data_IF_836296638069
#
_entry.id   IF_836296638069
#
_cell.length_a   1.000
_cell.length_b   1.000
_cell.length_c   1.000
_cell.angle_alpha   90.00
_cell.angle_beta   90.00
_cell.angle_gamma   90.00
#
_symmetry.space_group_name_H-M   'P 1'
#
loop_
_entity.id
_entity.type
_entity.pdbx_description
1 polymer ?
#
# COMPACT_ATOMS: atom_id res chain seq x y z
N UNK A 1 -30.58 -12.80 77.73
CA UNK A 1 -30.99 -13.27 76.52
C UNK A 1 -30.50 -13.16 75.12
N UNK A 2 -29.56 -12.93 74.53
CA UNK A 2 -28.72 -12.61 73.55
C UNK A 2 -28.94 -13.45 72.32
N UNK A 3 -30.07 -12.86 71.28
CA UNK A 3 -30.14 -14.11 70.07
C UNK A 3 -29.19 -13.34 69.05
N UNK A 4 -28.02 -14.34 68.60
CA UNK A 4 -27.30 -14.10 67.45
C UNK A 4 -28.06 -14.44 66.01
N UNK A 5 -28.13 -13.63 65.66
CA UNK A 5 -28.44 -14.17 64.25
C UNK A 5 -27.29 -13.69 62.95
N UNK A 6 -26.97 -15.64 62.31
CA UNK A 6 -26.51 -15.59 61.56
C UNK A 6 -26.53 -15.01 60.09
N UNK A 7 -25.68 -14.37 59.51
CA UNK A 7 -26.31 -13.94 58.22
C UNK A 7 -25.30 -14.63 57.23
N UNK A 8 -25.97 -15.59 56.40
CA UNK A 8 -25.31 -16.27 55.20
C UNK A 8 -24.78 -15.68 54.43
N UNK A 9 -23.10 -15.14 53.94
CA UNK A 9 -22.64 -14.71 53.36
C UNK A 9 -22.71 -15.44 51.90
N UNK A 10 -23.69 -15.38 50.99
CA UNK A 10 -23.76 -15.34 49.17
C UNK A 10 -22.36 -15.50 48.85
N UNK A 11 -22.02 -15.95 48.55
CA UNK A 11 -21.05 -16.37 47.75
C UNK A 11 -21.21 -16.67 45.92
N UNK A 12 -21.07 -15.16 45.51
CA UNK A 12 -21.39 -14.90 43.98
C UNK A 12 -19.66 -15.25 43.16
N UNK A 13 -20.28 -16.33 42.78
CA UNK A 13 -18.93 -16.82 42.13
C UNK A 13 -19.38 -16.46 40.42
N UNK A 14 -18.82 -15.44 39.87
CA UNK A 14 -18.65 -14.56 38.38
C UNK A 14 -17.54 -15.64 37.98
N UNK A 15 -18.71 -16.65 36.82
CA UNK A 15 -18.18 -16.97 35.88
C UNK A 15 -17.93 -16.25 34.86
N UNK A 16 -16.50 -16.07 34.55
CA UNK A 16 -15.79 -15.65 33.24
C UNK A 16 -15.96 -16.51 32.49
N UNK A 17 -16.85 -16.56 31.64
CA UNK A 17 -16.86 -17.27 30.25
C UNK A 17 -15.97 -16.64 29.40
N UNK A 18 -14.55 -16.79 29.54
CA UNK A 18 -13.63 -16.78 28.34
C UNK A 18 -14.03 -17.50 27.02
N UNK A 19 -14.68 -16.62 26.13
CA UNK A 19 -14.39 -16.72 24.75
C UNK A 19 -13.67 -17.30 23.95
N UNK A 20 -13.01 -18.72 23.92
CA UNK A 20 -12.30 -18.85 23.32
C UNK A 20 -12.38 -19.07 22.06
N UNK A 21 -12.48 -18.04 20.97
CA UNK A 21 -12.46 -17.70 19.58
C UNK A 21 -11.14 -18.87 19.69
N UNK A 22 -11.46 -19.73 18.34
CA UNK A 22 -10.44 -20.62 17.77
C UNK A 22 -10.00 -19.76 16.51
N UNK A 23 -9.14 -18.95 16.94
CA UNK A 23 -8.81 -18.01 15.57
C UNK A 23 -8.02 -18.98 15.20
N UNK A 24 -8.10 -19.44 13.33
CA UNK A 24 -6.90 -19.47 12.92
C UNK A 24 -6.01 -18.49 12.76
N UNK A 25 -4.39 -18.51 12.91
CA UNK A 25 -3.61 -17.44 12.90
C UNK A 25 -3.99 -16.81 11.69
N UNK A 26 -4.94 -15.35 11.85
CA UNK A 26 -4.68 -14.70 10.98
C UNK A 26 -3.54 -13.89 11.19
N UNK A 27 -2.75 -13.96 9.79
CA UNK A 27 -1.48 -13.63 10.33
C UNK A 27 -1.77 -11.48 10.02
N UNK A 28 -0.57 -11.27 11.34
CA UNK A 28 -0.59 -9.57 11.42
C UNK A 28 -0.47 -8.64 10.38
N UNK A 29 -1.00 -7.66 10.21
CA UNK A 29 -0.44 -6.81 9.01
C UNK A 29 1.06 -6.33 9.25
N UNK A 30 1.77 -6.27 9.97
CA UNK A 30 3.13 -6.23 9.87
C UNK A 30 3.68 -7.52 9.48
N UNK A 31 3.10 -8.34 9.47
CA UNK A 31 3.99 -9.77 8.66
C UNK A 31 3.19 -9.77 7.10
N UNK A 32 1.99 -9.32 6.93
CA UNK A 32 1.65 -8.91 5.53
C UNK A 32 2.67 -7.93 4.39
N UNK A 33 3.21 -6.70 5.68
CA UNK A 33 4.29 -5.70 5.11
C UNK A 33 5.36 -6.44 5.03
N UNK A 34 5.99 -7.21 5.46
CA UNK A 34 7.57 -8.04 5.80
C UNK A 34 7.89 -8.21 4.13
N UNK A 35 7.29 -8.99 3.40
CA UNK A 35 7.86 -8.83 1.93
C UNK A 35 7.96 -7.86 1.32
N UNK A 36 7.71 -7.14 1.62
CA UNK A 36 7.62 -5.24 0.80
C UNK A 36 9.33 -4.88 1.64
N UNK A 37 9.42 -5.24 2.79
CA UNK A 37 10.81 -4.25 3.27
C UNK A 37 12.06 -5.26 2.72
N UNK A 38 11.64 -6.34 2.22
CA UNK A 38 12.60 -7.30 2.07
C UNK A 38 12.99 -7.75 0.49
N UNK A 39 12.15 -7.22 -0.18
CA UNK A 39 11.94 -7.45 -1.76
C UNK A 39 13.36 -7.00 -2.24
N UNK A 40 13.76 -7.72 -3.23
CA UNK A 40 14.80 -7.04 -4.54
C UNK A 40 14.16 -6.62 -5.49
N UNK A 41 12.43 -6.68 -5.27
CA UNK A 41 11.72 -5.62 -6.65
C UNK A 41 10.27 -6.55 -6.81
N UNK A 42 9.76 -5.77 -7.66
CA UNK A 42 8.66 -6.25 -8.22
C UNK A 42 8.09 -6.02 -9.16
N UNK A 43 6.96 -6.64 -9.96
CA UNK A 43 6.45 -6.29 -11.38
C UNK A 43 4.81 -6.23 -10.99
N UNK A 44 4.18 -5.18 -11.20
CA UNK A 44 2.45 -5.13 -11.10
C UNK A 44 2.16 -4.14 -12.04
N UNK A 45 0.92 -4.17 -12.47
CA UNK A 45 -0.26 -3.74 -13.61
C UNK A 45 -1.50 -3.29 -12.53
N UNK A 46 -1.74 -1.95 -12.52
CA UNK A 46 -2.89 -1.45 -12.14
C UNK A 46 -3.82 -0.53 -12.87
N UNK A 47 -4.89 -0.79 -12.77
CA UNK A 47 -5.79 0.94 -13.21
C UNK A 47 -5.52 1.67 -12.10
N UNK A 48 -5.00 3.04 -12.63
CA UNK A 48 -5.16 4.26 -12.02
C UNK A 48 -6.16 4.88 -12.29
N UNK A 49 -6.64 5.83 -12.18
CA UNK A 49 -7.22 6.85 -11.69
C UNK A 49 -6.63 8.33 -10.59
N UNK A 50 -6.36 9.51 -11.42
CA UNK A 50 -5.84 10.79 -10.61
C UNK A 50 -6.51 12.06 -10.71
N UNK A 51 -7.51 12.63 -9.90
CA UNK A 51 -8.04 14.00 -10.38
C UNK A 51 -7.24 15.30 -9.69
N UNK A 52 -7.04 15.80 -10.17
CA UNK A 52 -5.83 17.01 -10.21
C UNK A 52 -6.22 18.09 -10.88
N UNK A 53 -6.57 19.63 -10.34
CA UNK A 53 -7.03 20.67 -10.46
C UNK A 53 -8.47 20.49 -11.02
N UNK A 54 -9.54 19.60 -10.97
CA UNK A 54 -10.84 19.25 -11.73
C UNK A 54 -10.63 18.73 -12.92
N UNK A 55 -9.31 17.83 -13.12
CA UNK A 55 -9.02 17.15 -14.48
C UNK A 55 -9.37 15.44 -14.16
N UNK A 56 -9.69 14.42 -14.97
CA UNK A 56 -9.43 13.34 -14.49
C UNK A 56 -8.89 12.73 -15.38
N UNK A 57 -7.84 11.88 -15.05
CA UNK A 57 -6.55 11.57 -15.76
C UNK A 57 -6.68 9.74 -16.05
N UNK A 58 -7.30 8.83 -16.55
CA UNK A 58 -7.16 7.41 -16.16
C UNK A 58 -6.25 6.59 -17.26
N UNK A 59 -5.28 5.66 -16.58
CA UNK A 59 -4.80 4.57 -17.34
C UNK A 59 -4.37 3.47 -16.75
N UNK A 60 -4.22 2.18 -17.47
CA UNK A 60 -3.18 1.34 -17.00
C UNK A 60 -1.82 1.27 -17.21
N UNK A 61 -1.27 1.12 -16.19
CA UNK A 61 0.18 1.31 -15.90
C UNK A 61 0.94 -0.34 -15.30
N UNK A 62 1.76 -0.56 -16.25
CA UNK A 62 3.01 -1.33 -15.84
C UNK A 62 3.41 -0.83 -15.49
N UNK A 63 4.16 -1.03 -13.79
CA UNK A 63 5.30 -0.94 -13.41
C UNK A 63 6.66 -1.87 -12.43
N UNK A 64 7.59 -1.78 -13.16
CA UNK A 64 8.78 -2.40 -12.74
C UNK A 64 9.22 -1.94 -11.93
N UNK A 65 9.37 -2.24 -10.27
CA UNK A 65 9.63 -1.52 -9.30
C UNK A 65 11.15 -2.20 -8.91
N UNK A 66 12.63 -1.57 -8.68
CA UNK A 66 13.48 -2.09 -8.04
C UNK A 66 13.60 -0.74 -6.99
N UNK A 67 14.03 -1.15 -5.51
CA UNK A 67 14.15 -0.37 -4.30
C UNK A 67 15.50 0.22 -4.46
N UNK A 68 15.90 1.23 -4.56
CA UNK A 68 16.95 2.14 -4.63
C UNK A 68 17.44 1.28 -6.30
N UNK A 69 17.06 1.19 -7.26
CA UNK A 69 17.45 1.29 -8.43
C UNK A 69 16.39 1.61 -9.34
N UNK A 70 16.87 1.29 -11.02
CA UNK A 70 15.96 2.20 -12.04
C UNK A 70 14.76 1.53 -11.78
N UNK A 71 13.50 2.27 -11.59
CA UNK A 71 12.36 1.99 -11.60
C UNK A 71 12.01 2.34 -13.02
N UNK A 72 10.76 1.65 -13.83
CA UNK A 72 10.36 1.39 -15.27
C UNK A 72 8.65 1.89 -14.72
N UNK A 73 8.13 2.52 -15.22
CA UNK A 73 6.55 2.84 -15.45
C UNK A 73 6.19 3.03 -16.99
N UNK A 74 5.69 1.91 -17.43
CA UNK A 74 4.52 2.57 -18.77
C UNK A 74 3.58 2.51 -18.62
N UNK A 75 2.76 3.23 -19.67
CA UNK A 75 1.66 3.33 -20.04
C UNK A 75 1.13 2.20 -21.19
N UNK A 76 -0.19 1.50 -20.42
CA UNK A 76 -0.53 0.32 -21.72
C UNK A 76 -1.52 0.99 -22.08
N UNK A 77 -2.49 1.80 -21.31
CA UNK A 77 -3.78 2.57 -21.70
C UNK A 77 -4.18 3.35 -21.42
N UNK A 78 -4.57 4.58 -22.09
CA UNK A 78 -5.31 4.47 -23.50
C UNK A 78 -4.12 4.24 -24.44
N UNK A 79 -4.75 3.84 -25.95
CA UNK A 79 -4.19 3.80 -26.90
C UNK A 79 -3.09 5.11 -27.33
N UNK A 80 -4.12 6.34 -26.99
CA UNK A 80 -3.56 7.59 -27.33
C UNK A 80 -2.23 7.99 -26.70
N UNK A 81 -1.70 7.50 -25.68
CA UNK A 81 -0.46 7.55 -24.76
C UNK A 81 0.07 6.01 -24.39
N UNK A 82 0.04 5.07 -24.99
CA UNK A 82 0.36 3.84 -25.17
C UNK A 82 1.86 3.62 -25.26
N UNK A 83 2.55 2.58 -24.85
CA UNK A 83 4.19 3.04 -24.92
C UNK A 83 4.65 4.23 -24.53
N UNK A 84 4.39 5.40 -23.72
CA UNK A 84 5.24 6.30 -22.47
C UNK A 84 5.82 5.56 -21.80
N UNK A 85 6.57 5.93 -21.74
CA UNK A 85 7.85 5.36 -20.22
C UNK A 85 8.26 5.93 -19.23
N UNK A 86 8.25 5.95 -17.94
CA UNK A 86 8.69 7.01 -17.22
C UNK A 86 10.04 6.12 -16.92
N UNK A 87 11.01 6.43 -16.93
CA UNK A 87 12.60 5.39 -15.97
C UNK A 87 13.02 6.77 -14.80
N UNK A 88 12.94 6.00 -13.39
CA UNK A 88 12.98 6.84 -12.23
C UNK A 88 14.53 6.36 -12.19
N UNK A 89 15.37 6.92 -11.70
CA UNK A 89 16.50 6.85 -11.46
C UNK A 89 17.10 7.80 -10.44
N UNK A 90 17.52 8.00 -9.34
CA UNK A 90 18.73 8.39 -8.30
C UNK A 90 17.72 9.69 -7.74
N UNK A 91 16.29 9.55 -7.90
CA UNK A 91 15.09 11.31 -7.77
C UNK A 91 14.54 11.65 -9.26
N UNK A 92 15.50 11.53 -10.08
CA UNK A 92 15.11 11.87 -11.25
C UNK A 92 14.30 11.14 -12.18
N UNK A 93 13.35 12.04 -13.05
CA UNK A 93 12.77 11.03 -14.39
C UNK A 93 12.89 11.21 -15.84
N UNK A 94 13.24 10.11 -16.29
CA UNK A 94 12.99 10.81 -18.12
C UNK A 94 11.67 10.03 -18.22
N UNK A 95 11.11 11.16 -19.65
CA UNK A 95 10.09 10.41 -20.35
C UNK A 95 10.61 9.67 -21.13
N UNK A 96 10.56 8.16 -22.02
CA UNK A 96 10.81 7.66 -22.88
C UNK A 96 9.60 7.49 -23.79
N UNK A 97 9.16 7.77 -24.85
CA UNK A 97 8.32 7.90 -25.89
C UNK A 97 8.71 7.61 -27.39
N UNK A 98 8.98 6.10 -28.28
CA UNK A 98 9.80 5.95 -29.09
C UNK A 98 11.24 6.17 -28.96
N UNK A 99 11.62 6.70 -29.80
CA UNK A 99 12.82 7.44 -29.83
C UNK A 99 13.71 8.14 -29.14
N UNK A 100 12.32 9.03 -28.59
CA UNK A 100 12.70 10.66 -27.75
C UNK A 100 12.76 10.25 -26.61
N UNK A 101 13.72 11.00 -25.76
CA UNK A 101 13.93 10.89 -23.93
C UNK A 101 13.89 12.23 -23.96
N UNK A 102 12.72 12.94 -22.76
CA UNK A 102 12.46 13.77 -22.14
C UNK A 102 13.12 13.66 -20.50
N UNK A 103 14.27 14.60 -20.16
CA UNK A 103 14.25 14.36 -19.15
C UNK A 103 13.48 15.46 -18.24
N UNK A 104 12.27 14.69 -17.59
CA UNK A 104 11.07 15.97 -16.53
C UNK A 104 11.77 16.51 -15.63
N UNK A 105 12.92 15.99 -15.23
CA UNK A 105 12.96 16.61 -13.76
C UNK A 105 13.27 16.18 -12.37
N UNK A 106 13.26 16.58 -11.69
CA UNK A 106 13.28 16.18 -10.11
C UNK A 106 11.81 15.90 -10.13
N UNK A 107 11.15 14.85 -9.69
CA UNK A 107 10.18 14.46 -8.81
C UNK A 107 10.65 14.45 -7.40
N UNK A 108 10.36 15.89 -6.86
CA UNK A 108 10.24 16.13 -5.34
C UNK A 108 9.63 15.27 -5.02
N UNK A 109 9.64 14.75 -3.33
CA UNK A 109 9.23 13.98 -2.93
C UNK A 109 7.49 14.54 -2.76
N UNK A 110 7.37 15.74 -3.08
CA UNK A 110 5.91 16.36 -2.82
C UNK A 110 5.56 16.34 -4.03
N UNK A 111 5.38 15.86 -4.94
CA UNK A 111 4.66 16.47 -5.91
C UNK A 111 4.11 14.45 -6.87
N UNK A 112 2.98 14.00 -6.32
CA UNK A 112 2.18 12.69 -6.83
C UNK A 112 1.77 12.97 -8.07
N UNK A 113 2.79 11.89 -8.92
CA UNK A 113 2.87 12.25 -10.37
C UNK A 113 1.86 10.81 -10.64
N UNK A 114 1.05 10.77 -11.10
CA UNK A 114 0.34 9.22 -12.07
C UNK A 114 1.23 8.57 -12.69
N UNK A 115 2.74 8.62 -12.86
CA UNK A 115 3.27 8.24 -13.44
C UNK A 115 4.44 7.45 -12.34
N UNK A 116 4.48 8.42 -11.20
CA UNK A 116 5.42 7.99 -10.38
C UNK A 116 4.22 7.11 -9.17
N UNK A 117 3.51 6.78 -9.12
CA UNK A 117 2.64 6.60 -8.01
C UNK A 117 1.97 5.12 -7.61
N UNK A 118 2.75 4.29 -8.69
CA UNK A 118 3.02 2.90 -8.33
C UNK A 118 4.22 2.68 -7.26
N UNK A 119 5.39 3.32 -7.71
CA UNK A 119 6.60 3.13 -7.12
C UNK A 119 6.31 3.97 -5.80
N UNK A 120 5.56 4.68 -5.29
CA UNK A 120 5.12 5.56 -3.96
C UNK A 120 4.26 4.95 -3.68
N UNK A 121 3.44 4.26 -3.93
CA UNK A 121 2.80 2.61 -2.98
C UNK A 121 3.81 1.84 -2.46
N UNK A 122 5.08 1.54 -3.14
CA UNK A 122 5.62 0.44 -3.22
C UNK A 122 6.87 1.26 -2.22
N UNK A 123 6.90 1.86 -2.07
CA UNK A 123 7.77 2.71 -1.00
C UNK A 123 6.85 3.08 0.19
N UNK A 124 5.96 3.64 0.12
CA UNK A 124 5.01 3.44 1.40
C UNK A 124 5.11 2.22 2.35
N UNK A 125 4.95 0.94 1.87
CA UNK A 125 4.97 -0.27 2.18
C UNK A 125 6.11 -1.02 2.80
N UNK A 126 7.21 -0.31 1.56
CA UNK A 126 8.30 -0.76 2.33
C UNK A 126 9.14 0.46 3.32
N UNK A 127 9.03 1.57 3.68
CA UNK A 127 9.58 2.36 4.13
C UNK A 127 8.55 3.74 4.82
N UNK A 128 7.85 3.48 4.62
CA UNK A 128 6.70 4.75 4.91
C UNK A 128 6.34 4.67 6.48
N UNK A 129 5.95 5.03 7.47
CA UNK A 129 5.37 4.83 8.97
C UNK A 129 4.51 4.87 8.91
N UNK A 130 3.50 3.58 9.49
CA UNK A 130 2.48 3.26 9.71
C UNK A 130 1.43 4.08 10.73
N UNK A 131 0.44 4.21 10.23
CA UNK A 131 -0.54 5.49 11.39
C UNK A 131 -1.33 4.20 11.71
N UNK A 132 -2.38 3.76 10.77
CA UNK A 132 -3.29 3.27 11.36
C UNK A 132 -3.05 1.85 10.49
N UNK A 133 -3.89 0.33 10.91
CA UNK A 133 -4.28 -0.82 10.47
C UNK A 133 -5.67 -1.69 10.60
N UNK A 134 -6.12 -2.09 9.61
CA UNK A 134 -7.79 -2.55 9.98
C UNK A 134 -7.66 -3.36 9.13
N UNK A 135 -8.29 -4.46 9.83
CA UNK A 135 -9.13 -6.03 9.14
C UNK A 135 -9.85 -4.76 7.83
N UNK A 136 -10.61 -5.24 7.21
CA UNK A 136 -11.65 -4.97 6.18
C UNK A 136 -11.95 -6.20 5.38
N UNK A 137 -13.08 -6.15 4.78
CA UNK A 137 -13.80 -6.80 3.31
C UNK A 137 -13.36 -5.95 2.13
N UNK A 138 -12.21 -5.79 0.91
CA UNK A 138 -12.98 -5.67 0.03
C UNK A 138 -13.19 -6.19 -1.05
N UNK A 139 -14.56 -6.25 -1.77
CA UNK A 139 -14.87 -6.83 -3.02
C UNK A 139 -15.20 -8.32 -2.97
N UNK A 140 -15.36 -8.21 -1.20
CA UNK A 140 -15.72 -9.90 -0.89
C UNK A 140 -14.08 -10.83 -0.80
N UNK A 141 -13.12 -9.93 -0.60
CA UNK A 141 -11.85 -10.36 -0.38
C UNK A 141 -11.67 -9.54 1.09
N UNK A 142 -11.01 -10.88 2.35
CA UNK A 142 -10.05 -10.22 3.42
C UNK A 142 -9.24 -9.88 3.13
N UNK A 143 -8.71 -8.39 3.71
CA UNK A 143 -7.69 -7.60 3.39
C UNK A 143 -7.32 -6.72 4.92
N UNK A 144 -5.90 -6.46 4.86
CA UNK A 144 -5.48 -5.76 5.94
C UNK A 144 -5.64 -4.57 5.01
N UNK A 145 -5.99 -3.46 5.86
CA UNK A 145 -6.15 -1.61 5.42
C UNK A 145 -4.88 -1.14 6.40
N UNK A 146 -3.45 -0.74 5.54
CA UNK A 146 -2.84 -0.12 6.02
C UNK A 146 -2.80 1.52 5.36
N UNK A 147 -3.10 2.37 6.38
CA UNK A 147 -2.42 3.50 6.19
C UNK A 147 -1.14 4.15 6.25
N UNK A 148 -0.23 5.03 5.34
CA UNK A 148 0.77 4.88 6.05
C UNK A 148 1.34 6.75 5.45
N UNK A 149 1.84 7.42 6.27
CA UNK A 149 2.45 8.44 6.39
C UNK A 149 3.72 8.49 5.48
N UNK A 150 3.68 9.31 4.26
CA UNK A 150 4.89 9.73 3.46
C UNK A 150 5.29 10.88 3.32
N UNK A 151 4.77 11.68 4.43
CA UNK A 151 4.99 12.93 4.18
C UNK A 151 6.40 13.77 4.77
N UNK A 152 7.19 14.49 3.33
CA UNK A 152 8.39 14.88 3.83
C UNK A 152 8.02 16.16 4.94
N UNK A 153 9.68 17.05 4.94
CA UNK A 153 9.82 18.26 5.56
C UNK A 153 9.29 19.52 4.76
N UNK A 154 8.48 19.37 3.91
CA UNK A 154 7.89 20.50 3.32
C UNK A 154 6.37 20.07 2.22
N UNK A 155 5.42 20.72 2.46
CA UNK A 155 4.34 20.83 1.59
C UNK A 155 3.22 19.60 1.78
N UNK A 156 2.36 19.99 2.78
CA UNK A 156 1.11 19.22 2.45
C UNK A 156 1.41 17.84 3.22
N UNK A 157 0.46 17.34 3.81
CA UNK A 157 0.16 15.82 4.41
C UNK A 157 0.11 14.98 3.37
N UNK A 158 1.05 13.68 2.94
CA UNK A 158 0.50 12.86 2.12
C UNK A 158 0.66 11.70 2.61
N UNK A 159 -0.48 10.95 3.14
CA UNK A 159 -1.07 9.65 3.24
C UNK A 159 -1.06 8.76 2.40
N UNK A 160 -0.57 7.19 2.41
CA UNK A 160 -0.76 6.30 1.04
C UNK A 160 -1.86 5.02 1.92
N UNK A 161 -2.93 4.73 1.82
CA UNK A 161 -3.72 4.06 2.26
C UNK A 161 -3.79 2.52 1.46
N UNK A 162 -3.13 1.11 1.20
CA UNK A 162 -3.36 0.19 1.04
C UNK A 162 -4.56 -1.03 1.22
N UNK A 163 -4.72 -1.43 0.65
CA UNK A 163 -5.82 -2.80 0.96
C UNK A 163 -4.39 -4.21 0.24
N UNK A 164 -4.30 -5.11 1.20
CA UNK A 164 -3.48 -5.52 0.83
C UNK A 164 -4.05 -7.10 1.05
N UNK A 165 -4.28 -8.55 0.86
CA UNK A 165 -4.57 -9.72 0.74
C UNK A 165 -4.22 -10.20 2.09
N UNK A 166 -5.45 -11.00 3.00
CA UNK A 166 -4.40 -11.47 4.17
C UNK A 166 -4.25 -13.10 3.58
N UNK A 167 -4.05 -13.45 2.63
CA UNK A 167 -3.35 -14.68 1.90
C UNK A 167 -2.22 -14.93 1.68
N UNK A 168 -1.89 -13.59 1.41
CA UNK A 168 -0.75 -13.60 0.52
C UNK A 168 0.15 -12.57 0.57
N UNK A 169 -0.19 -11.27 1.38
CA UNK A 169 0.12 -9.95 1.07
C UNK A 169 -0.12 -9.29 0.09
N UNK A 170 -0.79 -9.96 -1.43
CA UNK A 170 -0.66 -9.46 -2.73
C UNK A 170 -1.91 -7.74 -2.41
N UNK A 171 -1.17 -6.83 -3.14
CA UNK A 171 -1.92 -5.36 -3.37
C UNK A 171 -3.35 -5.66 -4.13
N UNK A 172 -4.61 -5.04 -3.62
CA UNK A 172 -5.70 -5.48 -4.14
C UNK A 172 -6.03 -3.58 -4.66
N UNK A 173 -5.74 -2.93 -4.06
CA UNK A 173 -5.98 -1.40 -3.98
C UNK A 173 -4.47 -0.26 -3.19
N UNK A 174 -4.52 0.60 -3.93
CA UNK A 174 -3.64 1.77 -3.30
C UNK A 174 -4.57 2.88 -3.52
N UNK A 175 -4.49 4.22 -2.12
CA UNK A 175 -5.13 5.55 -2.52
C UNK A 175 -3.67 6.24 -1.38
N UNK A 176 -3.55 7.28 -2.38
CA UNK A 176 -2.74 8.54 -1.84
C UNK A 176 -3.84 9.71 -2.32
N UNK A 177 -3.82 10.30 -0.74
CA UNK A 177 -4.33 11.31 -0.33
C UNK A 177 -3.38 12.74 -0.06
N UNK A 178 -3.54 13.85 -0.44
CA UNK A 178 -2.72 15.43 -0.10
C UNK A 178 -3.81 16.11 0.36
N UNK A 179 -3.47 16.19 2.02
CA UNK A 179 -4.06 17.33 2.76
C UNK A 179 -5.46 17.00 3.08
N UNK A 180 -5.91 15.33 3.24
CA UNK A 180 -7.11 14.37 3.28
C UNK A 180 -8.07 14.53 2.13
N UNK A 181 -7.44 14.78 1.08
CA UNK A 181 -8.30 14.56 -0.34
C UNK A 181 -7.14 13.72 -1.24
N UNK A 182 -7.97 12.41 -0.88
CA UNK A 182 -7.74 11.69 -2.14
C UNK A 182 -7.74 11.91 -3.57
N UNK A 183 -6.51 11.96 -3.98
CA UNK A 183 -6.00 12.68 -5.61
C UNK A 183 -5.76 11.66 -6.52
N UNK A 184 -5.10 10.12 -6.11
CA UNK A 184 -5.04 9.32 -6.52
C UNK A 184 -5.90 7.85 -6.00
N UNK A 185 -6.06 7.09 -7.18
CA UNK A 185 -6.40 5.09 -6.89
C UNK A 185 -5.74 4.97 -7.59
N UNK A 186 -5.32 3.43 -7.35
CA UNK A 186 -4.52 2.40 -8.41
C UNK A 186 -5.48 1.25 -7.60
N UNK A 187 -6.13 0.51 -8.74
CA UNK A 187 -6.58 -0.59 -8.77
C UNK A 187 -5.52 -1.92 -9.20
N UNK A 188 -4.99 -2.78 -8.10
CA UNK A 188 -4.09 -3.79 -9.09
C UNK A 188 -4.79 -4.69 -9.88
N UNK A 189 -4.46 -5.43 -10.73
CA UNK A 189 -4.83 -5.98 -11.89
C UNK A 189 -3.73 -7.68 -11.89
N UNK A 190 -2.76 -7.05 -11.70
CA UNK A 190 -1.53 -7.97 -11.10
C UNK A 190 -0.48 -7.70 -10.17
N UNK A 191 0.23 -8.42 -10.00
CA UNK A 191 1.26 -8.38 -8.80
C UNK A 191 2.26 -9.62 -8.57
N UNK A 192 3.56 -9.63 -8.82
CA UNK A 192 4.27 -10.20 -8.40
C UNK A 192 5.75 -9.99 -7.35
N UNK A 193 6.38 -10.54 -6.75
CA UNK A 193 7.70 -10.06 -6.55
C UNK A 193 8.78 -10.85 -7.37
N UNK A 194 9.75 -10.30 -7.46
CA UNK A 194 11.00 -10.66 -8.04
C UNK A 194 11.29 -11.61 -7.35
N UNK A 195 11.66 -12.79 -8.22
CA UNK A 195 12.30 -14.60 -7.16
C UNK A 195 13.44 -14.36 -7.01
N UNK A 196 13.44 -14.62 -5.81
CA UNK A 196 14.60 -14.43 -4.70
C UNK A 196 15.49 -15.39 -5.42
N UNK A 197 16.78 -15.17 -6.35
CA UNK A 197 17.92 -15.76 -7.11
C UNK A 197 17.72 -16.86 -6.09
N UNK A 198 17.67 -18.13 -5.59
CA UNK A 198 18.69 -18.87 -4.39
C UNK A 198 19.97 -18.77 -4.54
N UNK A 199 21.02 -18.37 -4.40
CA UNK A 199 22.93 -18.57 -4.73
C UNK A 199 22.80 -19.73 -4.12
N UNK A 200 23.19 -20.91 -5.17
CA UNK A 200 23.22 -21.62 -5.48
C UNK A 200 25.25 -21.93 -4.92
N UNK A 201 25.32 -21.65 -3.91
CA UNK A 201 26.60 -22.22 -3.64
C UNK A 201 27.12 -23.73 -4.20
#
# INVERSE_FOLDING_TARGET
MRRWACVPMMTLCLLLTACGGTGGEAGDAADARMPYRNMAGCVMEAEVSCTQDGAVWEATLQCDYVPEGETTVEVLAPETIAGVKAVLSDGEVELVYEDQCLNAGNLSSQEVSPMACLPQLMSALRDGWLLEESEEDWQGTACFRLTVDQTGEQNGKILSTLWLRQEDGTPLRGEIAVDGEIILTADFTSFSFYDTIENQE
#
